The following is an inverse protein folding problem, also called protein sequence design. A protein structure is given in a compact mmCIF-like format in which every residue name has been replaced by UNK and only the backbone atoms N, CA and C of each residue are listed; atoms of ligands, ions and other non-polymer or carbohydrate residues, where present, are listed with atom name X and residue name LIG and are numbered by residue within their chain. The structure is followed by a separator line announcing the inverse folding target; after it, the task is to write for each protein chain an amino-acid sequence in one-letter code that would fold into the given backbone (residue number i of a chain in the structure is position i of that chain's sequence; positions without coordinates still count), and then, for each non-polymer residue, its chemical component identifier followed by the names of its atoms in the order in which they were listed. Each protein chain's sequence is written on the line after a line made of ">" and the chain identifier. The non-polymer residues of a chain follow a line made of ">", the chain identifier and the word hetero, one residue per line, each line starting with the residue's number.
data_IF_492312000946
#
_entry.id   IF_492312000946
#
_cell.length_a   1.000
_cell.length_b   1.000
_cell.length_c   1.000
_cell.angle_alpha   90.00
_cell.angle_beta   90.00
_cell.angle_gamma   90.00
#
_symmetry.space_group_name_H-M   'P 1'
#
loop_
_entity.id
_entity.type
_entity.pdbx_description
1 polymer ?
#
# COMPACT_ATOMS: atom_id res chain seq x y z
N UNK A 1 18.50 6.32 -20.78
CA UNK A 1 19.35 4.83 -20.26
C UNK A 1 19.22 3.89 -20.58
N UNK A 2 20.93 3.64 -21.39
CA UNK A 2 21.43 2.18 -21.96
C UNK A 2 21.76 1.24 -21.04
N UNK A 3 21.18 -0.15 -20.90
CA UNK A 3 21.66 -1.07 -20.58
C UNK A 3 22.88 -1.50 -20.99
N UNK A 4 24.10 -1.39 -20.70
CA UNK A 4 25.53 -2.11 -21.06
C UNK A 4 25.79 -3.29 -21.84
N UNK A 5 26.62 -3.69 -22.39
CA UNK A 5 26.58 -4.70 -22.95
C UNK A 5 26.54 -6.30 -22.47
N UNK A 6 25.61 -7.10 -22.94
CA UNK A 6 25.13 -7.89 -22.11
C UNK A 6 26.27 -9.61 -22.17
N UNK A 7 26.71 -10.09 -21.15
CA UNK A 7 27.68 -11.30 -21.30
C UNK A 7 27.03 -12.19 -21.30
N UNK A 8 27.80 -13.75 -21.61
CA UNK A 8 27.17 -14.80 -21.07
C UNK A 8 26.69 -15.19 -19.88
N UNK A 9 26.07 -15.65 -19.10
CA UNK A 9 25.39 -15.91 -17.68
C UNK A 9 24.89 -17.37 -17.61
N UNK A 10 24.83 -18.24 -16.71
CA UNK A 10 24.21 -19.34 -16.35
C UNK A 10 22.93 -19.41 -16.47
N UNK A 11 22.22 -20.15 -17.56
CA UNK A 11 20.43 -19.99 -17.82
C UNK A 11 19.69 -20.72 -16.82
N UNK A 12 20.21 -21.83 -15.75
CA UNK A 12 19.77 -22.63 -14.94
C UNK A 12 19.63 -22.18 -13.31
N UNK A 13 20.32 -21.49 -12.87
CA UNK A 13 20.43 -20.29 -11.70
C UNK A 13 19.32 -19.56 -11.58
N UNK A 14 18.60 -20.45 -10.46
CA UNK A 14 17.04 -19.14 -9.83
C UNK A 14 17.66 -18.65 -8.60
N UNK A 15 17.40 -17.30 -8.75
CA UNK A 15 17.29 -16.50 -7.46
C UNK A 15 15.87 -15.65 -7.18
N UNK A 16 15.63 -15.79 -5.93
CA UNK A 16 13.98 -15.18 -5.48
C UNK A 16 14.34 -13.52 -5.83
N UNK A 17 15.42 -12.95 -6.00
CA UNK A 17 15.59 -11.61 -6.49
C UNK A 17 15.31 -11.71 -8.15
N UNK A 18 15.23 -12.45 -8.89
CA UNK A 18 15.72 -12.51 -10.40
C UNK A 18 17.26 -12.89 -10.18
N UNK A 19 17.51 -12.55 -12.04
CA UNK A 19 18.81 -12.62 -12.09
C UNK A 19 19.39 -11.67 -13.25
N UNK A 20 20.78 -12.29 -14.15
CA UNK A 20 21.22 -11.59 -14.91
C UNK A 20 19.85 -10.75 -15.89
N UNK A 21 20.09 -9.11 -16.27
CA UNK A 21 19.16 -8.68 -17.17
C UNK A 21 17.68 -8.88 -17.29
N UNK A 22 16.98 -9.19 -15.88
CA UNK A 22 15.51 -9.86 -16.13
C UNK A 22 14.79 -8.64 -16.44
N UNK A 23 13.84 -9.58 -17.28
CA UNK A 23 12.78 -8.87 -18.26
C UNK A 23 11.80 -9.71 -18.99
N UNK A 24 11.10 -10.22 -17.55
CA UNK A 24 9.83 -11.43 -17.98
C UNK A 24 8.82 -10.70 -19.07
N UNK A 25 8.15 -11.29 -19.76
CA UNK A 25 7.70 -10.74 -20.88
C UNK A 25 5.62 -10.40 -19.90
N UNK A 26 5.79 -11.33 -18.68
CA UNK A 26 4.68 -10.66 -17.92
C UNK A 26 4.84 -9.73 -16.93
N UNK A 27 5.84 -8.94 -16.90
CA UNK A 27 5.84 -8.04 -15.75
C UNK A 27 5.51 -7.14 -15.45
N UNK A 28 4.14 -6.72 -16.84
CA UNK A 28 2.98 -5.65 -15.86
C UNK A 28 2.07 -6.38 -15.68
N UNK A 29 1.79 -7.72 -15.65
CA UNK A 29 0.65 -8.11 -15.17
C UNK A 29 0.87 -8.75 -13.70
N UNK A 30 2.19 -8.89 -13.45
CA UNK A 30 2.82 -9.38 -12.28
C UNK A 30 2.78 -8.27 -11.51
N UNK A 31 3.27 -7.23 -11.89
CA UNK A 31 3.25 -5.83 -10.77
C UNK A 31 2.05 -5.22 -10.61
N UNK A 32 1.06 -5.78 -11.68
CA UNK A 32 -0.73 -5.28 -11.45
C UNK A 32 -1.04 -5.96 -10.20
N UNK A 33 -0.83 -8.03 -10.21
CA UNK A 33 -1.40 -8.53 -9.22
C UNK A 33 -0.70 -7.81 -7.96
N UNK A 34 1.02 -8.08 -7.55
CA UNK A 34 0.82 -7.90 -6.60
C UNK A 34 0.53 -6.26 -5.57
N UNK A 35 0.60 -5.20 -6.91
CA UNK A 35 -0.04 -4.04 -6.36
C UNK A 35 -1.31 -3.96 -6.06
N UNK A 36 -2.20 -5.16 -6.32
CA UNK A 36 -3.45 -5.16 -5.97
C UNK A 36 -3.48 -5.13 -4.39
N UNK A 37 -2.60 -6.90 -4.28
CA UNK A 37 -2.80 -7.29 -3.21
C UNK A 37 -2.16 -5.94 -1.95
N UNK A 38 -1.18 -5.81 -2.68
CA UNK A 38 -0.71 -4.65 -1.48
C UNK A 38 -1.69 -3.53 -0.88
N UNK A 39 -2.89 -3.12 -1.99
CA UNK A 39 -3.97 -2.43 -1.65
C UNK A 39 -4.69 -2.75 -1.24
N UNK A 40 -5.27 -3.96 -1.43
CA UNK A 40 -6.39 -4.84 -0.35
C UNK A 40 -6.26 -4.98 0.86
N UNK A 41 -4.87 -5.16 1.32
CA UNK A 41 -3.90 -5.44 2.87
C UNK A 41 -4.37 -3.63 3.10
N UNK A 42 -3.60 -3.21 3.00
CA UNK A 42 -3.34 -1.87 2.96
C UNK A 42 -4.95 -1.04 3.10
N UNK A 43 -5.69 -1.07 2.52
CA UNK A 43 -7.17 -0.66 2.54
C UNK A 43 -7.91 -1.58 3.95
N UNK A 44 -7.83 -2.68 4.00
CA UNK A 44 -8.18 -3.21 5.08
C UNK A 44 -7.57 -3.37 6.71
N UNK A 45 -6.46 -2.85 6.56
CA UNK A 45 -5.81 -2.30 7.63
C UNK A 45 -6.11 -1.06 8.07
N UNK A 46 -6.35 -0.36 7.00
CA UNK A 46 -7.30 1.17 7.33
C UNK A 46 -8.29 1.27 7.95
N UNK A 47 -9.10 0.89 7.10
CA UNK A 47 -10.59 0.77 7.44
C UNK A 47 -10.51 0.12 9.08
N UNK A 48 -9.91 -0.88 9.85
CA UNK A 48 -9.85 -1.06 10.95
C UNK A 48 -9.18 -0.63 11.72
N UNK A 49 -8.01 0.10 11.35
CA UNK A 49 -7.57 1.15 12.03
C UNK A 49 -8.12 2.45 12.27
N UNK A 50 -8.98 3.13 11.50
CA UNK A 50 -9.61 4.13 11.45
C UNK A 50 -11.00 4.08 12.78
N UNK A 51 -12.05 2.54 12.54
CA UNK A 51 -13.10 2.12 13.67
C UNK A 51 -12.20 1.98 14.57
N UNK A 52 -10.92 1.32 14.85
CA UNK A 52 -10.67 1.24 16.46
C UNK A 52 -10.14 3.01 17.00
N UNK A 53 -10.23 3.65 15.96
CA UNK A 53 -9.28 4.83 16.73
C UNK A 53 -9.75 5.88 17.48
N UNK A 54 -9.17 5.56 18.88
CA UNK A 54 -9.90 6.27 19.90
C UNK A 54 -8.82 7.68 20.26
N UNK A 55 -9.65 8.77 20.72
CA UNK A 55 -8.56 9.46 20.87
C UNK A 55 -9.00 9.99 22.62
N UNK A 56 -8.65 10.37 23.52
CA UNK A 56 -8.74 10.68 24.78
C UNK A 56 -8.72 11.79 25.52
N UNK A 57 -7.82 12.53 24.42
CA UNK A 57 -7.52 14.68 23.90
C UNK A 57 -7.65 14.70 23.10
N UNK A 58 -8.28 15.78 22.64
CA UNK A 58 -8.76 16.40 21.39
C UNK A 58 -7.46 16.68 20.92
N UNK A 59 -7.27 16.88 19.68
CA UNK A 59 -6.28 17.32 18.85
C UNK A 59 -6.29 19.05 18.85
N UNK A 60 -4.64 19.71 19.05
CA UNK A 60 -5.12 21.11 19.53
C UNK A 60 -5.02 21.76 17.88
N UNK A 61 -5.09 21.07 16.82
CA UNK A 61 -5.45 21.45 15.09
C UNK A 61 -6.02 20.05 14.70
N UNK A 62 -6.64 21.13 13.60
CA UNK A 62 -7.34 19.80 12.22
C UNK A 62 -5.65 19.12 11.80
N UNK A 63 -6.33 17.71 11.68
CA UNK A 63 -5.39 16.70 11.25
C UNK A 63 -6.29 15.76 10.34
N UNK A 64 -5.20 15.33 9.31
CA UNK A 64 -6.18 14.45 8.43
C UNK A 64 -6.65 13.65 8.89
N UNK A 65 -6.38 12.38 10.23
CA UNK A 65 -7.31 11.40 10.43
C UNK A 65 -8.37 11.81 11.05
N UNK A 66 -8.22 12.82 11.11
CA UNK A 66 -10.25 12.90 12.17
C UNK A 66 -11.09 13.35 11.12
N UNK A 67 -10.79 12.74 9.72
CA UNK A 67 -11.75 12.73 8.56
C UNK A 67 -12.46 11.14 8.67
N UNK A 68 -11.72 10.39 9.26
CA UNK A 68 -12.01 8.56 9.18
C UNK A 68 -11.93 8.58 10.30
N UNK A 69 -11.87 8.74 11.52
CA UNK A 69 -11.72 8.18 12.65
C UNK A 69 -13.20 8.09 13.09
N UNK A 70 -13.36 7.25 13.62
CA UNK A 70 -15.08 6.74 14.12
C UNK A 70 -15.41 7.99 15.10
N UNK A 71 -14.71 8.14 16.31
CA UNK A 71 -14.74 9.17 17.22
C UNK A 71 -15.50 10.90 16.30
N UNK A 72 -15.17 11.01 15.45
CA UNK A 72 -15.17 12.27 14.76
C UNK A 72 -16.62 12.05 14.03
N UNK A 73 -16.51 11.00 13.17
CA UNK A 73 -17.79 10.44 12.21
C UNK A 73 -18.93 10.78 13.06
N UNK A 74 -19.05 9.78 14.02
CA UNK A 74 -20.22 9.93 15.26
C UNK A 74 -20.62 11.32 15.93
N UNK A 75 -19.69 12.03 16.39
CA UNK A 75 -20.00 13.58 16.44
C UNK A 75 -20.72 14.30 15.65
N UNK A 76 -20.42 14.46 14.34
CA UNK A 76 -20.58 14.69 13.30
C UNK A 76 -22.09 14.26 12.99
N UNK A 77 -22.49 13.38 13.34
CA UNK A 77 -23.96 12.97 13.22
C UNK A 77 -24.97 13.26 14.16
N UNK A 78 -24.04 13.55 15.08
CA UNK A 78 -25.09 13.82 16.56
C UNK A 78 -25.31 15.49 16.13
N UNK A 79 -24.57 16.10 16.22
CA UNK A 79 -24.84 17.91 15.81
C UNK A 79 -25.44 18.52 14.12
N UNK A 80 -25.61 17.43 13.53
CA UNK A 80 -26.97 17.37 12.14
C UNK A 80 -28.23 17.13 12.51
N UNK A 81 -28.47 15.74 13.94
CA UNK A 81 -29.55 15.91 14.41
C UNK A 81 -30.29 16.83 15.32
#
# INVERSE_FOLDING_TARGET
>A
MGGGARYPYPKAVWSPAGGWWTRPSNWRSNTAIAFAGILTVAYGVFTVSADKERRLVEPSRAIPSMKWAKQYREQKGVAQA
#
